data_IF_149228680527
#
_entry.id   IF_149228680527
#
_cell.length_a   1.000
_cell.length_b   1.000
_cell.length_c   1.000
_cell.angle_alpha   90.00
_cell.angle_beta   90.00
_cell.angle_gamma   90.00
#
_symmetry.space_group_name_H-M   'P 1'
#
loop_
_entity.id
_entity.type
_entity.pdbx_description
1 polymer ?
#
# COMPACT_ATOMS: atom_id res chain seq x y z
N UNK A 1 11.23 22.67 -10.88
CA UNK A 1 10.07 21.44 -10.80
C UNK A 1 9.32 21.11 -9.77
N UNK A 2 8.12 20.63 -9.59
CA UNK A 2 6.99 20.90 -8.46
C UNK A 2 6.92 19.15 -8.32
N UNK A 3 6.98 19.10 -6.83
CA UNK A 3 6.58 17.84 -6.25
C UNK A 3 5.26 17.78 -5.16
N UNK A 4 4.02 17.31 -5.25
CA UNK A 4 3.33 17.56 -4.83
C UNK A 4 3.65 16.15 -3.87
N UNK A 5 3.76 16.26 -2.21
CA UNK A 5 3.69 15.37 -1.17
C UNK A 5 2.33 14.98 -0.65
N UNK A 6 1.29 14.11 -1.06
CA UNK A 6 0.08 13.74 -0.32
C UNK A 6 0.40 12.85 1.11
N UNK A 7 -0.22 13.47 1.58
CA UNK A 7 -0.05 12.54 2.93
C UNK A 7 -1.69 12.42 3.62
N UNK A 8 -1.80 11.51 3.89
CA UNK A 8 -3.04 10.90 4.10
C UNK A 8 -3.25 10.80 5.89
N UNK A 9 -3.83 11.35 6.94
CA UNK A 9 -3.54 11.68 8.14
C UNK A 9 -4.99 11.07 9.04
N UNK A 10 -4.93 9.57 10.03
CA UNK A 10 -5.80 10.00 10.96
C UNK A 10 -5.00 8.72 11.90
N UNK A 11 -4.79 9.36 12.95
CA UNK A 11 -3.99 9.09 14.17
C UNK A 11 -5.07 9.28 15.59
N UNK A 12 -4.49 8.35 16.80
CA UNK A 12 -4.86 8.90 18.35
C UNK A 12 -4.09 8.78 18.94
N UNK A 13 -2.65 9.22 18.76
CA UNK A 13 -1.43 9.25 19.55
C UNK A 13 -0.22 10.33 18.61
N UNK A 14 -0.56 11.70 19.08
CA UNK A 14 0.49 12.87 18.74
C UNK A 14 2.28 12.39 18.39
N UNK A 15 2.73 13.08 17.44
CA UNK A 15 4.37 12.98 17.09
C UNK A 15 4.53 11.84 16.11
N UNK A 16 3.09 11.62 15.60
CA UNK A 16 3.70 10.67 14.06
C UNK A 16 3.52 11.90 12.83
N UNK A 17 2.79 12.60 12.70
CA UNK A 17 2.61 13.41 11.87
C UNK A 17 3.74 14.54 11.40
N UNK A 18 4.45 15.00 13.09
CA UNK A 18 5.64 15.69 12.96
C UNK A 18 6.96 15.16 12.20
N UNK A 19 7.07 13.77 13.01
CA UNK A 19 7.62 12.87 12.43
C UNK A 19 7.67 12.40 11.16
N UNK A 20 6.99 12.23 10.26
CA UNK A 20 7.17 12.46 9.05
C UNK A 20 7.02 13.76 8.01
N UNK A 21 6.69 14.95 8.37
CA UNK A 21 6.99 16.34 8.14
C UNK A 21 8.63 16.59 8.29
N UNK A 22 9.11 16.20 8.97
CA UNK A 22 10.61 16.15 9.25
C UNK A 22 11.60 15.66 8.32
N UNK A 23 11.10 14.34 7.86
CA UNK A 23 11.64 13.65 6.98
C UNK A 23 11.15 14.23 5.35
N UNK A 24 10.32 14.59 5.17
CA UNK A 24 9.97 15.50 4.22
C UNK A 24 10.82 16.63 3.93
N UNK A 25 10.82 17.30 5.20
CA UNK A 25 12.09 18.54 5.07
C UNK A 25 13.52 18.55 5.20
N UNK A 26 13.98 17.10 5.42
CA UNK A 26 14.94 16.45 5.16
C UNK A 26 15.37 16.53 4.04
N UNK A 27 14.60 16.41 3.38
CA UNK A 27 14.35 15.45 1.43
C UNK A 27 15.81 16.30 0.44
N UNK A 28 16.72 15.78 0.04
CA UNK A 28 17.95 16.28 -0.69
C UNK A 28 17.75 16.31 -2.12
N UNK A 29 16.67 17.51 -2.77
CA UNK A 29 15.84 17.70 -3.88
C UNK A 29 15.98 18.81 -4.09
N UNK A 30 16.34 18.98 -5.34
CA UNK A 30 16.37 19.98 -6.29
C UNK A 30 14.77 20.56 -6.87
N UNK A 31 13.60 20.72 -6.23
CA UNK A 31 12.27 20.78 -6.79
C UNK A 31 11.80 21.43 -5.58
N UNK A 32 10.83 21.96 -6.06
CA UNK A 32 9.63 22.75 -4.98
C UNK A 32 8.36 21.35 -4.41
N UNK A 33 8.56 21.84 -2.99
CA UNK A 33 7.70 20.75 -2.52
C UNK A 33 6.34 21.65 -2.06
N UNK A 34 5.19 20.51 -2.49
CA UNK A 34 4.17 21.05 -2.04
C UNK A 34 3.33 20.32 -1.09
N UNK A 35 3.03 20.46 0.00
CA UNK A 35 3.01 19.18 0.85
C UNK A 35 1.62 19.06 1.29
N UNK A 36 0.31 18.35 0.77
CA UNK A 36 -1.09 18.08 1.29
C UNK A 36 -1.25 17.27 2.01
N UNK A 37 -1.77 17.76 3.29
CA UNK A 37 -1.71 16.64 4.30
C UNK A 37 -3.86 16.74 4.67
N UNK A 38 -4.16 15.50 4.52
CA UNK A 38 -5.62 15.17 4.27
C UNK A 38 -5.95 15.06 5.65
N UNK A 39 -6.37 15.71 6.75
CA UNK A 39 -6.52 15.12 7.96
C UNK A 39 -8.18 14.40 7.94
N UNK A 40 -8.15 13.13 8.36
CA UNK A 40 -9.50 12.08 7.28
C UNK A 40 -10.28 12.01 9.03
N UNK A 41 -10.05 13.06 9.66
CA UNK A 41 -11.22 13.08 10.75
C UNK A 41 -10.44 12.88 12.24
N UNK A 42 -9.32 13.02 12.06
CA UNK A 42 -8.10 11.91 12.92
C UNK A 42 -8.48 12.42 14.55
N UNK A 43 -8.52 11.89 15.55
CA UNK A 43 -8.55 12.19 16.79
C UNK A 43 -7.13 13.23 17.48
N UNK A 44 -6.69 13.17 16.95
CA UNK A 44 -5.48 14.32 17.04
C UNK A 44 -5.58 15.16 15.66
N UNK A 45 -5.75 16.36 16.02
CA UNK A 45 -5.76 17.15 14.97
C UNK A 45 -4.36 17.24 14.03
N UNK A 46 -4.20 17.57 12.75
CA UNK A 46 -3.29 17.49 12.11
C UNK A 46 -2.54 19.06 12.23
N UNK A 47 -3.19 19.89 12.25
CA UNK A 47 -2.70 21.24 12.45
C UNK A 47 -2.08 21.93 13.93
N UNK A 48 -1.86 20.41 14.91
CA UNK A 48 -1.22 20.43 16.10
C UNK A 48 -0.13 19.80 15.99
N UNK A 49 0.17 19.17 14.92
CA UNK A 49 1.23 18.30 14.65
C UNK A 49 2.18 19.25 13.80
N UNK A 50 1.78 20.09 12.76
CA UNK A 50 2.38 20.91 12.50
C UNK A 50 3.06 22.20 13.10
N UNK A 51 1.87 22.24 13.76
CA UNK A 51 2.16 23.80 14.96
C UNK A 51 3.30 23.40 15.73
N UNK A 52 4.05 21.82 16.07
CA UNK A 52 4.91 21.60 16.16
C UNK A 52 6.88 22.08 15.69
N UNK A 53 6.77 21.99 14.21
CA UNK A 53 7.62 22.26 13.89
C UNK A 53 8.39 23.79 13.73
N UNK A 54 9.58 23.52 13.87
CA UNK A 54 10.52 24.75 13.51
C UNK A 54 9.98 25.33 12.27
N UNK A 55 10.44 26.56 12.07
CA UNK A 55 10.32 27.57 10.93
C UNK A 55 11.30 26.79 9.86
N UNK A 56 12.49 26.02 10.04
CA UNK A 56 12.88 25.86 9.08
C UNK A 56 12.60 23.98 8.78
N UNK A 57 11.71 23.59 9.34
CA UNK A 57 11.00 21.94 9.41
C UNK A 57 9.71 22.43 8.28
N UNK A 58 9.45 23.75 8.56
CA UNK A 58 7.98 23.83 7.91
C UNK A 58 7.98 23.62 6.31
N UNK A 59 7.72 23.31 5.63
CA UNK A 59 7.50 23.19 3.92
C UNK A 59 6.61 24.27 3.95
N UNK A 60 5.88 24.47 3.23
CA UNK A 60 4.54 24.99 3.02
C UNK A 60 3.62 23.67 3.20
N UNK A 61 3.29 23.57 3.95
CA UNK A 61 2.00 22.48 4.45
C UNK A 61 0.16 22.85 4.30
N UNK A 62 -0.58 22.60 3.44
CA UNK A 62 -1.87 22.69 3.05
C UNK A 62 -2.36 21.36 3.90
N UNK A 63 -3.27 22.04 5.04
CA UNK A 63 -4.23 21.04 5.21
C UNK A 63 -5.21 21.17 4.71
N UNK A 64 -6.24 19.95 4.79
CA UNK A 64 -7.52 19.77 4.23
C UNK A 64 -8.38 18.84 4.97
N UNK A 65 -9.31 19.08 6.14
CA UNK A 65 -9.70 18.49 6.79
C UNK A 65 -10.98 17.92 5.79
N UNK A 66 -11.59 16.37 6.30
CA UNK A 66 -12.62 15.42 6.05
C UNK A 66 -13.25 14.68 6.56
N UNK A 67 -14.18 14.37 6.51
CA UNK A 67 -15.07 13.31 7.56
C UNK A 67 -14.66 12.06 7.24
N UNK A 68 -14.10 11.56 8.53
CA UNK A 68 -13.39 9.67 7.59
C UNK A 68 -14.05 9.23 6.92
N UNK A 69 -13.25 8.97 5.85
CA UNK A 69 -13.95 7.89 4.45
C UNK A 69 -12.40 7.44 4.06
N UNK A 70 -11.63 6.92 4.83
CA UNK A 70 -10.02 6.12 4.62
C UNK A 70 -9.29 6.37 3.75
N UNK A 71 -8.52 5.94 3.76
CA UNK A 71 -7.15 6.24 2.85
C UNK A 71 -7.25 6.67 1.46
N UNK A 72 -7.88 5.67 1.02
CA UNK A 72 -8.53 6.01 -0.99
C UNK A 72 -8.94 7.52 -0.66
N UNK A 73 -9.91 7.62 -0.26
CA UNK A 73 -10.95 8.77 -0.19
C UNK A 73 -9.91 9.87 0.58
N UNK A 74 -8.97 10.04 1.36
CA UNK A 74 -8.09 10.87 1.74
C UNK A 74 -6.87 10.92 0.63
N UNK A 75 -6.40 10.16 0.06
CA UNK A 75 -5.77 10.51 -0.88
C UNK A 75 -5.87 10.91 -2.28
N UNK A 76 -7.45 10.35 -2.79
CA UNK A 76 -8.28 11.03 -3.36
C UNK A 76 -8.83 12.70 -3.13
N UNK A 77 -9.13 12.92 -2.60
CA UNK A 77 -8.93 14.68 -1.53
C UNK A 77 -7.82 15.44 -2.07
N UNK A 78 -6.33 14.70 -1.38
CA UNK A 78 -5.48 15.29 -1.78
C UNK A 78 -4.79 15.77 -3.32
N UNK A 79 -5.22 14.51 -4.49
CA UNK A 79 -4.99 14.39 -5.58
C UNK A 79 -5.73 15.58 -6.09
N UNK A 80 -6.94 16.13 -5.83
CA UNK A 80 -7.77 16.79 -6.45
C UNK A 80 -7.30 18.09 -6.05
N UNK A 81 -6.37 18.47 -4.99
CA UNK A 81 -5.82 19.69 -4.49
C UNK A 81 -4.68 19.74 -5.31
N UNK A 82 -4.12 18.67 -5.80
CA UNK A 82 -2.58 19.39 -6.45
C UNK A 82 -3.06 20.33 -7.48
N UNK A 83 -2.13 21.24 -7.54
CA UNK A 83 -2.10 22.32 -8.65
C UNK A 83 -1.85 21.98 -10.24
N UNK A 84 -2.62 22.05 -11.04
CA UNK A 84 -2.31 21.95 -12.72
C UNK A 84 -0.20 22.09 -12.99
N UNK A 85 -0.02 22.94 -12.25
CA UNK A 85 1.61 23.56 -12.51
C UNK A 85 2.83 22.23 -11.80
N UNK A 86 2.08 21.15 -10.98
CA UNK A 86 2.51 20.13 -10.48
C UNK A 86 3.09 19.13 -11.60
N UNK A 87 4.21 18.66 -11.32
CA UNK A 87 4.78 17.47 -12.35
C UNK A 87 4.43 16.28 -12.20
N UNK A 88 4.88 15.93 -10.63
CA UNK A 88 5.29 14.67 -9.73
C UNK A 88 4.12 15.02 -8.97
N UNK A 89 3.99 13.43 -8.56
CA UNK A 89 3.23 13.26 -6.98
C UNK A 89 4.01 12.00 -6.17
N UNK A 90 4.54 12.28 -5.06
CA UNK A 90 4.59 11.63 -4.31
C UNK A 90 3.84 11.06 -3.08
N UNK A 91 4.15 9.78 -2.26
CA UNK A 91 2.81 9.83 -1.59
C UNK A 91 3.76 9.15 -0.37
N UNK A 92 3.28 9.71 0.38
CA UNK A 92 3.63 9.49 2.76
C UNK A 92 2.79 8.95 3.02
N UNK A 93 2.32 7.86 3.53
CA UNK A 93 1.72 7.75 4.65
C UNK A 93 1.96 8.38 6.00
N UNK A 94 1.25 8.86 6.75
CA UNK A 94 1.63 9.56 7.79
C UNK A 94 2.47 9.32 9.15
N UNK A 95 2.57 7.82 9.68
CA UNK A 95 3.88 6.90 10.08
C UNK A 95 4.33 6.74 9.22
N UNK A 96 5.33 6.53 8.38
CA UNK A 96 5.84 6.34 7.88
C UNK A 96 7.72 7.90 7.64
N UNK A 97 8.47 7.25 7.14
CA UNK A 97 9.71 8.29 7.11
C UNK A 97 10.31 7.76 6.23
N UNK A 98 10.90 8.96 4.70
CA UNK A 98 11.86 9.05 3.77
C UNK A 98 13.75 8.61 4.65
N UNK A 99 14.35 8.48 3.93
CA UNK A 99 15.91 8.50 3.62
C UNK A 99 15.47 10.13 2.87
N UNK A 100 16.83 11.02 3.59
CA UNK A 100 16.80 12.15 2.84
C UNK A 100 16.93 12.15 1.25
N UNK A 101 17.70 10.89 0.46
CA UNK A 101 17.75 10.78 -0.74
C UNK A 101 16.63 10.18 -1.96
N UNK A 102 15.32 10.17 -0.78
CA UNK A 102 14.32 9.19 -1.54
C UNK A 102 13.45 9.96 -3.38
N UNK A 103 13.39 11.48 -2.37
CA UNK A 103 12.83 12.26 -3.60
C UNK A 103 14.20 12.45 -4.65
N UNK A 104 15.34 12.48 -4.28
CA UNK A 104 16.84 12.71 -5.37
C UNK A 104 16.53 11.38 -6.09
N UNK A 105 16.50 10.50 -5.82
CA UNK A 105 16.56 9.06 -6.57
C UNK A 105 15.22 8.94 -7.30
N UNK A 106 13.99 9.25 -6.74
CA UNK A 106 12.53 9.40 -7.52
C UNK A 106 12.94 10.44 -8.98
N UNK A 107 13.29 11.70 -8.42
CA UNK A 107 13.84 12.66 -9.74
C UNK A 107 14.88 12.28 -10.84
N UNK A 108 15.81 11.57 -10.74
CA UNK A 108 16.83 11.38 -10.99
C UNK A 108 15.81 10.14 -12.02
N UNK A 109 15.43 9.35 -11.75
CA UNK A 109 14.60 8.29 -12.48
C UNK A 109 13.38 9.13 -13.24
N UNK A 110 12.67 9.57 -12.75
CA UNK A 110 12.01 10.59 -13.72
C UNK A 110 12.13 11.53 -14.16
N UNK A 111 13.43 12.01 -14.27
CA UNK A 111 14.08 12.73 -15.19
C UNK A 111 14.54 11.83 -16.53
N UNK A 112 14.98 11.03 -16.12
CA UNK A 112 15.58 9.82 -17.30
C UNK A 112 14.73 9.64 -18.67
N UNK A 113 13.26 10.02 -18.50
CA UNK A 113 11.58 9.64 -18.80
C UNK A 113 11.05 8.44 -18.23
N UNK A 114 11.19 8.02 -17.38
CA UNK A 114 10.43 7.34 -16.98
C UNK A 114 9.35 7.91 -16.32
N UNK A 115 8.06 6.91 -15.76
CA UNK A 115 6.60 7.67 -15.17
C UNK A 115 6.13 7.23 -14.24
N UNK A 116 6.73 5.60 -13.39
CA UNK A 116 6.50 5.70 -12.22
C UNK A 116 8.00 5.37 -11.36
N UNK A 117 8.06 5.51 -10.73
CA UNK A 117 8.89 5.15 -9.68
C UNK A 117 8.95 4.76 -7.98
N UNK A 118 9.44 3.58 -8.00
CA UNK A 118 9.07 3.09 -6.46
C UNK A 118 10.05 2.77 -5.70
N UNK A 119 10.54 2.54 -4.40
CA UNK A 119 11.78 2.03 -3.57
C UNK A 119 12.00 0.63 -2.95
N UNK A 120 12.55 0.27 -2.72
CA UNK A 120 12.82 -0.52 -1.23
C UNK A 120 12.68 0.02 0.08
N UNK A 121 11.98 -0.88 0.97
CA UNK A 121 11.76 -0.24 2.32
C UNK A 121 12.25 -1.75 3.57
N UNK A 122 11.81 -0.85 4.91
CA UNK A 122 12.20 -1.88 6.04
C UNK A 122 10.44 -1.67 6.56
N UNK A 123 10.23 -2.99 7.28
CA UNK A 123 9.23 -2.72 8.67
C UNK A 123 9.91 -2.30 9.63
N UNK A 124 9.41 -1.47 10.34
CA UNK A 124 10.15 -1.21 12.20
C UNK A 124 10.51 -2.62 12.34
N UNK A 125 11.61 -2.31 13.06
CA UNK A 125 12.45 -3.84 13.49
C UNK A 125 13.02 -4.81 12.96
N UNK A 126 12.05 -4.75 11.27
CA UNK A 126 13.43 -5.93 10.69
C UNK A 126 14.54 -5.53 10.14
N UNK A 127 15.64 -6.35 10.12
CA UNK A 127 16.59 -6.11 9.71
C UNK A 127 16.58 -6.45 7.68
N UNK A 128 16.09 -7.10 7.40
CA UNK A 128 15.80 -7.61 6.29
C UNK A 128 14.95 -6.77 5.63
N UNK A 129 15.03 -6.18 4.12
CA UNK A 129 14.15 -5.25 3.56
C UNK A 129 12.90 -5.63 2.50
N UNK A 130 11.99 -4.91 2.14
CA UNK A 130 10.72 -5.46 1.66
C UNK A 130 11.01 -6.30 0.26
N UNK A 131 11.56 -5.45 -0.61
CA UNK A 131 12.19 -7.01 -2.22
C UNK A 131 12.99 -8.26 -1.52
N UNK A 132 13.87 -8.40 -0.50
CA UNK A 132 14.61 -9.22 0.37
C UNK A 132 13.38 -10.37 0.64
N UNK A 133 12.79 -9.94 1.59
CA UNK A 133 11.36 -10.27 2.35
C UNK A 133 10.79 -11.31 1.09
N UNK A 134 10.47 -10.81 -0.14
CA UNK A 134 9.50 -11.38 -1.09
C UNK A 134 10.23 -11.70 -1.51
N UNK A 135 11.27 -11.70 -1.99
CA UNK A 135 11.62 -12.80 -3.18
C UNK A 135 11.28 -12.28 -4.87
N UNK A 136 10.64 -11.29 -4.86
CA UNK A 136 9.60 -11.06 -6.23
C UNK A 136 10.74 -10.25 -7.15
N UNK A 137 11.66 -9.26 -6.73
CA UNK A 137 12.52 -8.57 -7.53
C UNK A 137 13.63 -8.50 -7.25
N UNK A 138 14.29 -9.52 -8.45
CA UNK A 138 16.05 -9.30 -8.36
C UNK A 138 16.76 -8.42 -9.11
N UNK A 139 17.51 -7.32 -7.82
CA UNK A 139 17.98 -5.90 -9.03
C UNK A 139 19.05 -6.41 -10.31
N UNK A 140 19.79 -7.51 -10.19
CA UNK A 140 20.53 -8.30 -11.39
C UNK A 140 20.12 -8.45 -11.95
N UNK A 141 18.88 -8.64 -12.41
CA UNK A 141 17.82 -9.24 -13.49
C UNK A 141 17.53 -7.79 -14.67
N UNK A 142 17.65 -6.64 -13.91
CA UNK A 142 17.26 -5.35 -14.29
C UNK A 142 18.33 -4.46 -14.42
N UNK A 143 18.46 -3.81 -15.45
CA UNK A 143 19.40 -2.74 -16.10
C UNK A 143 19.57 -1.62 -15.04
N UNK A 144 20.81 -1.40 -14.81
CA UNK A 144 21.09 0.39 -14.39
C UNK A 144 20.65 1.62 -15.09
N UNK A 145 19.98 2.31 -14.25
CA UNK A 145 20.33 3.30 -15.04
C UNK A 145 21.67 4.10 -15.51
N UNK A 146 22.21 4.98 -16.15
CA UNK A 146 22.91 5.33 -16.68
C UNK A 146 23.86 6.13 -15.18
N UNK A 147 24.80 6.01 -15.23
CA UNK A 147 25.25 6.21 -13.66
C UNK A 147 25.08 6.34 -12.46
N UNK A 148 24.60 5.29 -12.34
CA UNK A 148 23.43 5.36 -11.30
C UNK A 148 24.28 3.60 -10.70
N UNK A 149 24.40 3.60 -9.32
CA UNK A 149 24.13 2.21 -8.77
C UNK A 149 23.30 1.42 -7.71
N UNK A 150 21.84 2.12 -7.70
CA UNK A 150 20.51 1.16 -7.40
C UNK A 150 19.48 1.71 -7.94
N UNK A 151 19.54 2.45 -8.80
CA UNK A 151 18.61 2.61 -9.60
C UNK A 151 18.24 2.27 -10.84
N UNK A 152 17.17 1.29 -10.91
CA UNK A 152 17.48 0.39 -11.98
C UNK A 152 15.82 0.52 -13.23
N UNK A 153 16.13 0.15 -14.08
CA UNK A 153 14.98 0.15 -15.19
C UNK A 153 14.06 -1.03 -14.64
N UNK A 154 12.85 -1.20 -14.71
CA UNK A 154 11.81 -2.67 -14.33
C UNK A 154 11.67 -2.76 -16.02
N UNK A 155 12.03 -4.48 -15.89
CA UNK A 155 12.19 -5.06 -17.68
C UNK A 155 11.36 -6.48 -16.53
N UNK A 156 10.56 -6.13 -16.72
CA UNK A 156 9.54 -7.74 -16.48
C UNK A 156 8.19 -7.19 -16.50
N UNK A 157 7.26 -8.33 -16.31
CA UNK A 157 5.56 -7.72 -16.64
C UNK A 157 5.16 -7.31 -15.03
N UNK A 158 5.23 -6.22 -14.66
CA UNK A 158 4.32 -5.08 -13.79
C UNK A 158 3.05 -5.86 -13.18
N UNK A 159 2.13 -5.76 -14.12
CA UNK A 159 0.94 -6.33 -13.58
C UNK A 159 0.67 -7.74 -13.41
N UNK A 160 1.55 -8.59 -13.76
CA UNK A 160 2.32 -9.75 -13.01
C UNK A 160 2.73 -10.19 -11.72
N UNK A 161 4.02 -9.18 -11.64
CA UNK A 161 4.58 -8.48 -10.33
C UNK A 161 3.72 -8.12 -8.93
N UNK A 162 2.72 -7.24 -9.58
CA UNK A 162 1.41 -6.65 -8.38
C UNK A 162 0.19 -7.44 -7.93
N UNK A 163 -0.24 -8.65 -8.94
CA UNK A 163 -0.68 -9.87 -8.88
C UNK A 163 -0.39 -11.22 -7.62
N UNK A 164 0.88 -11.17 -8.29
CA UNK A 164 1.73 -12.21 -7.58
C UNK A 164 2.65 -12.03 -6.42
N UNK A 165 2.10 -11.00 -5.59
CA UNK A 165 2.46 -10.43 -4.13
C UNK A 165 3.02 -8.97 -4.71
N UNK A 166 2.22 -7.37 -4.88
CA UNK A 166 2.97 -6.39 -4.38
C UNK A 166 4.44 -6.26 -3.39
N UNK A 167 5.21 -5.47 -4.38
CA UNK A 167 6.28 -5.28 -3.32
C UNK A 167 6.62 -3.40 -3.26
N UNK A 168 5.55 -3.02 -4.03
CA UNK A 168 5.13 -1.58 -4.07
C UNK A 168 4.93 -0.99 -2.83
N UNK A 169 5.81 -0.62 -2.09
CA UNK A 169 4.90 0.19 -0.72
C UNK A 169 4.44 1.55 -1.19
N UNK A 170 3.24 1.82 -0.47
CA UNK A 170 2.55 3.14 -1.00
C UNK A 170 3.85 4.74 -1.07
N UNK A 171 4.05 4.72 0.54
CA UNK A 171 5.38 5.37 0.72
C UNK A 171 6.25 5.65 -0.11
N UNK A 172 6.43 4.44 -0.88
CA UNK A 172 7.77 4.71 -1.64
C UNK A 172 7.63 5.15 -3.36
N UNK A 173 6.51 5.59 -3.41
CA UNK A 173 5.73 5.59 -4.94
C UNK A 173 6.08 7.24 -5.29
N UNK A 174 6.86 7.57 -6.17
CA UNK A 174 6.28 9.15 -7.26
C UNK A 174 6.02 8.40 -8.08
N UNK A 175 5.15 9.39 -9.19
CA UNK A 175 4.67 9.08 -10.33
C UNK A 175 4.63 10.31 -10.92
N UNK A 176 4.53 10.52 -12.35
CA UNK A 176 4.50 11.27 -13.34
C UNK A 176 2.86 11.81 -13.79
N UNK A 177 2.70 12.66 -12.04
CA UNK A 177 1.69 13.00 -12.23
C UNK A 177 0.59 13.89 -13.05
N UNK A 178 1.51 14.91 -14.25
CA UNK A 178 1.39 15.72 -15.32
C UNK A 178 0.59 14.65 -15.73
N UNK A 179 1.22 13.68 -16.57
CA UNK A 179 0.72 12.27 -17.33
C UNK A 179 -0.79 11.52 -16.89
N UNK A 180 -1.14 11.03 -15.59
CA UNK A 180 -1.95 10.38 -15.16
C UNK A 180 -2.60 11.14 -14.50
N UNK A 181 -3.75 12.59 -14.19
CA UNK A 181 -4.39 13.30 -13.90
C UNK A 181 -5.45 12.70 -13.06
N UNK A 182 -6.05 11.79 -14.50
CA UNK A 182 -7.57 11.41 -13.84
C UNK A 182 -7.17 10.29 -13.41
N UNK A 183 -6.27 9.67 -12.92
CA UNK A 183 -5.80 8.15 -11.84
C UNK A 183 -6.31 8.27 -10.67
N UNK A 184 -7.00 7.45 -9.75
CA UNK A 184 -7.38 7.61 -8.36
C UNK A 184 -7.91 6.38 -7.73
N UNK A 185 -8.06 6.41 -6.53
CA UNK A 185 -7.75 5.37 -5.67
C UNK A 185 -8.92 4.90 -5.83
N UNK A 186 -9.56 3.49 -5.98
CA UNK A 186 -10.94 3.05 -5.74
C UNK A 186 -11.30 3.18 -3.97
N UNK A 187 -12.08 3.66 -4.05
CA UNK A 187 -12.71 4.23 -2.23
C UNK A 187 -13.31 2.72 -2.08
N UNK A 188 -13.75 2.17 -2.66
CA UNK A 188 -14.62 0.95 -2.32
C UNK A 188 -14.12 -0.51 -2.01
N UNK A 189 -12.48 0.40 -1.88
CA UNK A 189 -11.48 -0.62 -1.27
C UNK A 189 -10.96 -0.27 -0.06
N UNK A 190 -11.60 0.12 1.13
CA UNK A 190 -11.14 1.01 2.01
C UNK A 190 -9.75 -0.34 2.95
N UNK A 191 -10.45 -0.92 3.38
CA UNK A 191 -9.48 -1.89 4.08
C UNK A 191 -8.42 -2.81 3.46
N UNK A 192 -8.31 -2.58 2.16
CA UNK A 192 -7.18 -3.75 1.44
C UNK A 192 -7.35 -3.50 -0.38
N UNK A 193 -6.36 -3.04 -0.85
CA UNK A 193 -6.26 -3.39 -2.09
C UNK A 193 -6.53 -2.02 -3.01
N UNK A 194 -6.33 -1.00 -2.40
CA UNK A 194 -7.17 0.64 -2.88
C UNK A 194 -5.72 0.59 -3.60
N UNK A 195 -4.42 0.81 -3.16
CA UNK A 195 -3.16 0.82 -3.82
C UNK A 195 -2.60 -0.19 -4.86
N UNK A 196 -3.08 -1.32 -4.51
CA UNK A 196 -2.30 -2.67 -5.71
C UNK A 196 -3.31 -2.12 -6.83
N UNK A 197 -4.57 -1.71 -6.79
CA UNK A 197 -5.29 -1.44 -7.73
C UNK A 197 -4.82 -0.02 -8.53
N UNK A 198 -4.45 0.65 -7.62
CA UNK A 198 -3.66 1.82 -8.24
C UNK A 198 -2.68 1.91 -9.08
N UNK A 199 -1.92 1.00 -8.97
CA UNK A 199 -0.62 0.42 -9.48
C UNK A 199 -0.87 -0.33 -10.56
N UNK A 200 -1.82 -1.48 -10.35
CA UNK A 200 -2.77 -1.79 -11.52
C UNK A 200 -3.05 -1.14 -13.02
N UNK A 201 -3.61 -0.23 -12.53
CA UNK A 201 -3.97 1.14 -13.21
C UNK A 201 -2.81 1.82 -13.68
N UNK A 202 -2.01 2.56 -13.18
CA UNK A 202 -0.71 2.81 -13.49
C UNK A 202 -0.21 2.49 -14.50
N UNK A 203 0.20 0.66 -13.72
CA UNK A 203 0.88 -0.10 -15.02
C UNK A 203 0.79 -0.27 -16.32
N UNK A 204 -0.77 -0.39 -16.22
CA UNK A 204 -1.10 -0.32 -17.89
C UNK A 204 -1.39 0.82 -18.58
N UNK A 205 -1.33 2.11 -17.94
CA UNK A 205 -0.85 3.41 -18.85
C UNK A 205 0.27 3.77 -19.40
N UNK A 206 1.64 2.64 -18.81
CA UNK A 206 2.67 3.18 -18.84
C UNK A 206 3.72 2.22 -18.49
N UNK A 207 4.28 1.51 -19.37
CA UNK A 207 5.67 0.24 -18.88
C UNK A 207 6.94 0.69 -18.42
N UNK A 208 7.22 2.50 -18.52
CA UNK A 208 8.38 3.20 -18.23
C UNK A 208 8.18 2.94 -16.35
N UNK A 209 8.57 2.36 -16.02
CA UNK A 209 9.31 2.11 -14.60
C UNK A 209 10.58 1.74 -13.90
N UNK A 210 10.70 2.54 -13.50
CA UNK A 210 11.79 2.47 -12.68
C UNK A 210 12.13 2.36 -11.20
N UNK A 211 12.62 2.00 -10.68
CA UNK A 211 13.06 1.50 -9.23
C UNK A 211 13.91 1.34 -8.37
N UNK A 212 14.32 1.82 -6.99
CA UNK A 212 15.77 2.08 -6.19
C UNK A 212 15.69 0.62 -5.77
N UNK A 213 16.46 0.10 -5.63
CA UNK A 213 17.82 -1.13 -4.87
C UNK A 213 17.86 -0.52 -3.27
N UNK A 214 18.03 0.07 -2.96
CA UNK A 214 18.28 1.16 -2.07
C UNK A 214 17.20 1.08 -1.28
N UNK A 215 17.68 1.20 0.36
CA UNK A 215 16.36 0.96 0.98
C UNK A 215 16.35 3.12 1.33
N UNK A 216 15.40 3.60 1.02
CA UNK A 216 14.77 5.17 1.07
C UNK A 216 13.83 5.43 1.35
N UNK A 217 13.01 4.12 2.86
CA UNK A 217 11.33 4.46 2.88
C UNK A 217 11.56 3.75 4.20
N UNK A 218 11.10 3.89 5.34
CA UNK A 218 11.12 2.86 6.63
C UNK A 218 9.60 3.23 7.59
N UNK A 219 9.03 2.36 7.05
CA UNK A 219 7.66 2.05 7.53
C UNK A 219 7.89 1.99 9.27
N UNK A 220 6.92 3.01 10.04
CA UNK A 220 6.85 3.18 11.29
C UNK A 220 5.79 2.77 12.03
N UNK A 221 5.73 2.65 13.17
CA UNK A 221 4.50 2.87 14.37
C UNK A 221 3.35 4.06 14.22
N UNK A 222 2.20 3.52 13.42
CA UNK A 222 1.33 4.18 13.60
C UNK A 222 -0.12 3.41 13.37
N UNK A 223 -1.80 4.29 13.35
CA UNK A 223 -2.43 3.86 13.07
C UNK A 223 -2.62 3.26 12.02
N UNK A 224 -2.13 1.86 11.85
CA UNK A 224 -2.62 1.03 10.36
C UNK A 224 -3.57 0.13 10.25
N UNK A 225 -4.51 0.08 9.03
CA UNK A 225 -5.48 -0.86 9.44
C UNK A 225 -5.16 -2.17 9.51
N UNK A 226 -3.90 -2.64 9.01
CA UNK A 226 -3.47 -4.08 9.28
C UNK A 226 -2.38 -4.21 10.69
N UNK A 227 -2.34 -3.46 11.68
CA UNK A 227 -1.14 -3.81 12.83
C UNK A 227 -2.25 -4.59 13.55
N UNK A 228 -2.18 -5.58 14.38
CA UNK A 228 -2.54 -6.82 14.74
C UNK A 228 -3.34 -7.51 14.15
N UNK A 229 -3.34 -7.75 12.44
CA UNK A 229 -4.22 -8.65 11.80
C UNK A 229 -3.54 -9.88 11.99
N UNK A 230 -2.52 -10.23 12.36
CA UNK A 230 -2.08 -11.84 12.39
C UNK A 230 -3.25 -12.81 12.80
N UNK A 231 -2.66 -14.27 11.99
CA UNK A 231 -3.27 -14.89 12.67
C UNK A 231 -3.84 -15.30 14.10
N UNK A 232 -5.57 -15.35 14.03
CA UNK A 232 -6.14 -15.72 15.29
C UNK A 232 -6.53 -13.96 16.48
N UNK A 233 -6.14 -13.01 15.55
CA UNK A 233 -6.26 -11.90 15.92
C UNK A 233 -8.27 -11.18 15.50
N UNK A 234 -9.06 -10.80 15.87
CA UNK A 234 -10.30 -10.11 15.46
C UNK A 234 -10.21 -9.43 14.00
N UNK A 235 -8.92 -8.87 13.59
CA UNK A 235 -8.33 -7.97 12.38
C UNK A 235 -8.03 -9.05 11.44
N UNK A 236 -7.66 -10.87 11.61
CA UNK A 236 -7.13 -11.49 10.65
C UNK A 236 -8.31 -11.89 9.57
N UNK A 237 -10.04 -12.16 10.55
CA UNK A 237 -10.87 -12.09 9.33
C UNK A 237 -10.85 -10.91 8.80
N UNK A 238 -11.20 -10.13 8.84
CA UNK A 238 -11.89 -8.74 8.42
C UNK A 238 -10.54 -9.16 6.70
N UNK A 239 -9.02 -9.00 7.11
CA UNK A 239 -8.30 -8.97 6.69
C UNK A 239 -8.64 -9.93 5.07
N UNK A 240 -8.56 -10.95 5.69
CA UNK A 240 -8.72 -12.41 4.55
C UNK A 240 -9.85 -11.83 3.82
N UNK A 241 -11.35 -11.63 4.52
CA UNK A 241 -12.04 -11.20 3.95
C UNK A 241 -12.03 -9.74 2.51
N UNK A 242 -11.92 -8.52 3.18
CA UNK A 242 -10.93 -7.49 1.78
C UNK A 242 -9.99 -8.09 1.21
N UNK A 243 -8.65 -8.87 1.21
CA UNK A 243 -7.89 -9.60 0.47
C UNK A 243 -8.66 -10.40 -0.49
N UNK A 244 -9.81 -11.10 -0.40
CA UNK A 244 -10.61 -11.79 -1.34
C UNK A 244 -11.60 -11.13 -1.84
N UNK A 245 -12.33 -9.99 -1.59
CA UNK A 245 -13.22 -9.21 -2.23
C UNK A 245 -12.29 -8.10 -3.33
N UNK A 246 -11.28 -7.83 -3.53
CA UNK A 246 -10.23 -6.99 -4.14
C UNK A 246 -9.99 -8.30 -5.40
N UNK A 247 -9.19 -9.51 -4.65
CA UNK A 247 -8.61 -10.64 -5.77
C UNK A 247 -9.52 -11.46 -6.60
N UNK A 248 -11.49 -11.22 -6.56
CA UNK A 248 -12.30 -11.31 -7.09
C UNK A 248 -12.50 -10.59 -7.54
N UNK A 249 -12.75 -9.08 -7.30
CA UNK A 249 -12.93 -7.85 -8.07
C UNK A 249 -11.95 -7.85 -9.33
N UNK A 250 -10.66 -8.50 -9.22
CA UNK A 250 -9.38 -8.38 -10.03
C UNK A 250 -10.02 -8.62 -11.75
N UNK A 251 -10.17 -10.04 -11.43
CA UNK A 251 -10.80 -10.62 -12.71
C UNK A 251 -12.19 -10.42 -13.64
N UNK A 252 -12.65 -9.39 -12.54
CA UNK A 252 -13.82 -8.74 -13.38
C UNK A 252 -12.90 -7.05 -14.05
N UNK A 253 -12.37 -6.70 -13.79
CA UNK A 253 -12.39 -4.86 -14.00
C UNK A 253 -11.00 -5.18 -14.98
N UNK A 254 -9.99 -6.15 -14.68
CA UNK A 254 -9.09 -6.56 -15.32
C UNK A 254 -9.10 -7.65 -16.60
N UNK A 255 -8.98 -7.20 -17.78
CA UNK A 255 -8.39 -8.21 -18.60
C UNK A 255 -7.28 -9.05 -18.39
N UNK A 256 -7.07 -10.23 -17.82
CA UNK A 256 -5.80 -11.36 -17.27
C UNK A 256 -5.76 -12.10 -18.26
N UNK A 257 -4.14 -12.34 -18.46
CA UNK A 257 -3.64 -13.61 -19.15
C UNK A 257 -4.09 -15.23 -18.97
N UNK A 258 -4.60 -16.26 -19.44
CA UNK A 258 -4.58 -17.70 -18.51
C UNK A 258 -3.92 -17.77 -17.67
N UNK A 259 -2.73 -17.30 -17.75
CA UNK A 259 -1.56 -17.67 -16.52
C UNK A 259 -2.34 -17.06 -15.07
N UNK A 260 -2.16 -15.39 -15.50
CA UNK A 260 -2.91 -14.45 -14.67
C UNK A 260 -3.99 -14.93 -13.97
N UNK A 261 -5.00 -15.48 -14.75
CA UNK A 261 -6.51 -16.58 -14.42
C UNK A 261 -5.88 -17.37 -13.57
N UNK A 262 -4.98 -18.31 -13.89
CA UNK A 262 -4.99 -19.42 -13.01
C UNK A 262 -3.97 -19.14 -11.72
N UNK A 263 -3.32 -18.05 -11.61
CA UNK A 263 -2.63 -17.50 -10.38
C UNK A 263 -3.86 -16.96 -9.75
N UNK A 264 -4.56 -16.00 -10.04
CA UNK A 264 -5.71 -15.23 -9.33
C UNK A 264 -6.53 -16.29 -8.71
N UNK A 265 -6.59 -17.62 -9.11
CA UNK A 265 -8.03 -18.17 -9.00
C UNK A 265 -7.37 -19.13 -7.76
N UNK A 266 -5.95 -19.46 -7.80
CA UNK A 266 -4.97 -20.42 -6.74
C UNK A 266 -5.13 -19.24 -5.37
N UNK A 267 -4.89 -18.06 -5.28
CA UNK A 267 -4.39 -17.21 -4.64
C UNK A 267 -5.92 -17.53 -3.83
N UNK A 268 -7.00 -16.79 -4.50
CA UNK A 268 -8.73 -16.88 -4.31
C UNK A 268 -8.53 -18.18 -3.24
N UNK A 269 -8.42 -19.62 -3.58
CA UNK A 269 -8.46 -20.73 -3.05
C UNK A 269 -7.59 -20.82 -1.91
N UNK A 270 -6.66 -19.98 -1.88
CA UNK A 270 -5.83 -20.38 -1.14
C UNK A 270 -6.40 -19.67 0.53
N UNK A 271 -6.89 -18.30 0.08
CA UNK A 271 -7.57 -17.21 1.19
C UNK A 271 -8.71 -17.81 1.39
N UNK A 272 -9.63 -18.65 0.68
CA UNK A 272 -10.71 -19.41 0.96
C UNK A 272 -10.70 -20.29 2.31
N UNK A 273 -9.17 -20.97 1.75
CA UNK A 273 -8.88 -21.88 2.97
C UNK A 273 -8.06 -21.34 4.02
N UNK A 274 -7.71 -20.58 4.52
CA UNK A 274 -7.27 -19.82 5.62
C UNK A 274 -8.23 -19.15 6.08
N UNK A 275 -9.32 -18.44 5.60
CA UNK A 275 -10.47 -17.86 5.76
C UNK A 275 -11.29 -19.07 6.99
N UNK A 276 -11.58 -20.34 6.29
CA UNK A 276 -12.07 -21.03 6.57
C UNK A 276 -11.35 -21.63 8.16
N UNK A 277 -10.46 -21.77 7.74
CA UNK A 277 -9.64 -22.45 8.80
C UNK A 277 -9.33 -21.45 10.64
N UNK A 278 -9.74 -20.22 9.81
CA UNK A 278 -9.79 -18.73 10.78
C UNK A 278 -10.70 -19.13 11.43
N UNK A 279 -11.79 -19.25 10.71
CA UNK A 279 -13.31 -19.12 11.37
C UNK A 279 -13.38 -20.41 12.62
N UNK A 280 -12.58 -21.64 11.84
CA UNK A 280 -13.36 -22.99 12.72
C UNK A 280 -12.15 -22.69 13.74
N UNK A 281 -10.71 -21.77 14.10
CA UNK A 281 -10.26 -21.42 14.91
C UNK A 281 -10.77 -20.50 16.10
N UNK A 282 -11.68 -19.52 15.71
CA UNK A 282 -12.37 -19.11 16.36
C UNK A 282 -13.77 -20.01 16.95
N UNK A 283 -14.41 -20.70 16.40
CA UNK A 283 -15.38 -21.63 17.21
C UNK A 283 -14.65 -22.26 18.17
N UNK A 284 -13.62 -22.73 17.64
CA UNK A 284 -13.03 -23.83 18.97
C UNK A 284 -12.33 -22.87 19.98
N UNK A 285 -12.11 -21.29 20.34
CA UNK A 285 -12.26 -20.84 21.28
C UNK A 285 -12.96 -19.43 21.57
N UNK A 286 -14.45 -19.96 20.81
CA UNK A 286 -15.67 -19.19 21.32
C UNK A 286 -15.46 -17.35 21.05
N UNK A 287 -14.25 -17.11 20.03
CA UNK A 287 -14.35 -15.73 19.73
C UNK A 287 -15.42 -15.38 18.20
N UNK A 288 -15.81 -14.12 18.62
CA UNK A 288 -16.38 -13.46 17.80
C UNK A 288 -16.09 -13.51 15.94
N UNK A 289 -17.06 -13.80 15.41
CA UNK A 289 -16.87 -13.65 14.04
C UNK A 289 -18.50 -13.41 12.68
N UNK A 290 -19.17 -14.01 13.45
CA UNK A 290 -20.35 -13.70 12.41
C UNK A 290 -20.49 -12.49 11.90
N UNK A 291 -20.35 -11.47 12.20
CA UNK A 291 -20.42 -10.06 11.36
C UNK A 291 -19.57 -10.29 10.49
N UNK A 292 -18.23 -10.79 10.07
CA UNK A 292 -17.28 -11.11 8.85
C UNK A 292 -18.06 -11.79 8.20
N UNK A 293 -18.60 -12.83 8.51
CA UNK A 293 -19.04 -14.13 7.90
C UNK A 293 -20.67 -13.76 6.89
N UNK A 294 -21.63 -12.44 7.33
CA UNK A 294 -21.91 -11.75 6.56
C UNK A 294 -21.69 -11.19 5.45
N UNK A 295 -20.82 -10.55 6.08
CA UNK A 295 -19.96 -9.80 4.68
C UNK A 295 -19.32 -11.08 3.42
N UNK A 296 -19.13 -12.24 4.25
CA UNK A 296 -18.18 -12.66 3.37
C UNK A 296 -19.19 -13.33 2.29
N UNK A 297 -20.32 -14.18 3.07
CA UNK A 297 -21.34 -14.46 2.15
C UNK A 297 -21.84 -13.36 0.48
N UNK A 298 -21.91 -12.30 0.74
CA UNK A 298 -22.19 -11.58 0.15
C UNK A 298 -20.99 -11.28 -1.03
N UNK A 299 -19.35 -11.55 -0.64
CA UNK A 299 -18.98 -11.51 -1.75
C UNK A 299 -18.69 -13.13 -2.46
N UNK A 300 -18.64 -14.05 -1.22
CA UNK A 300 -18.18 -15.68 -1.75
C UNK A 300 -18.99 -16.59 -1.23
N UNK A 301 -20.67 -17.46 -1.89
CA UNK A 301 -21.39 -17.95 -1.04
C UNK A 301 -20.18 -19.46 -0.72
N UNK A 302 -19.49 -19.76 -1.83
CA UNK A 302 -18.78 -20.71 -1.78
C UNK A 302 -17.55 -21.01 -0.26
N UNK A 303 -17.16 -20.04 0.13
CA UNK A 303 -16.47 -19.98 0.93
C UNK A 303 -17.27 -20.82 2.12
N UNK A 304 -18.72 -20.81 2.05
CA UNK A 304 -19.09 -21.62 3.36
C UNK A 304 -19.48 -23.45 2.53
N UNK A 305 -19.15 -23.43 1.11
CA UNK A 305 -19.57 -24.53 1.17
C UNK A 305 -17.91 -25.47 0.80
N UNK A 306 -16.49 -24.83 1.64
CA UNK A 306 -15.44 -24.82 1.95
C UNK A 306 -15.21 -25.17 3.44
N UNK A 307 -16.58 -25.27 4.07
CA UNK A 307 -16.90 -25.19 5.38
C UNK A 307 -16.52 -26.28 6.19
N UNK A 308 -17.63 -27.40 5.41
CA UNK A 308 -17.67 -28.36 5.61
C UNK A 308 -16.68 -29.76 5.67
N UNK A 309 -16.36 -30.42 4.11
CA UNK A 309 -14.76 -30.71 4.38
C UNK A 309 -14.05 -30.25 4.79
N UNK A 310 -13.40 -29.04 5.23
CA UNK A 310 -12.17 -28.55 5.84
C UNK A 310 -12.47 -28.89 7.14
N UNK A 311 -13.49 -28.81 7.69
CA UNK A 311 -13.83 -28.80 8.99
C UNK A 311 -13.76 -30.27 9.46
N UNK A 312 -14.17 -31.21 8.64
CA UNK A 312 -13.91 -33.04 9.04
C UNK A 312 -12.38 -32.95 8.49
N UNK A 313 -12.14 -32.43 7.72
CA UNK A 313 -10.37 -32.56 7.52
C UNK A 313 -9.77 -32.16 8.66
N UNK A 314 -9.98 -31.02 9.18
CA UNK A 314 -8.90 -30.61 10.20
C UNK A 314 -9.78 -31.66 11.59
N UNK A 315 -10.75 -31.86 12.05
CA UNK A 315 -10.99 -32.62 12.82
C UNK A 315 -10.54 -34.46 12.98
N UNK A 316 -10.16 -34.86 11.44
CA UNK A 316 -9.55 -35.77 11.52
C UNK A 316 -8.25 -35.82 11.80
N UNK A 317 -7.56 -34.84 10.95
CA UNK A 317 -6.08 -34.61 11.68
C UNK A 317 -6.03 -34.28 13.27
N UNK A 318 -6.53 -33.86 14.02
CA UNK A 318 -6.67 -33.78 15.38
C UNK A 318 -6.95 -35.29 16.01
N UNK A 319 -7.37 -36.17 15.50
CA UNK A 319 -7.36 -37.19 16.37
C UNK A 319 -6.26 -38.02 15.98
N UNK A 320 -5.60 -37.98 14.73
CA UNK A 320 -4.16 -38.25 14.64
C UNK A 320 -2.85 -38.10 15.13
N UNK A 321 -2.85 -37.10 16.10
CA UNK A 321 -2.10 -36.13 17.20
C UNK A 321 -2.18 -36.22 18.26
N UNK A 322 -3.28 -36.69 18.49
CA UNK A 322 -3.78 -37.33 20.38
C UNK A 322 -3.13 -38.70 20.49
#
# INVERSE_FOLDING_TARGET
MKIAVVIPYYQRRPGILARALRAVAAQEVDAQLDVIIVDDGSPVPARDEVAQLSAAERSPVRIVEQKNGGPAAARNTALDQVSPDTELVAFLDSDDTWEPEHLANALRALSAGYDLYFADFYQLNQTVSAFERAGKIEPARHALLPGERHLHVYQADMQSQILGGNVIGTSTVVYRFRSFRTLRFREEFVYAGEDYLFWLDLSRMTDRIAFSSAREVVYRDGVNVFAGSGWGTEKSLIRLHYEMKYKKAIARLYPLTERQVKENREAVLALRRSFVADVLHRVAHRKPFLDVMWKQLRIDVRSVLYFIPLAIGLMLRRERSA
#
